data_IF_783065407532
#
_entry.id   IF_783065407532
#
_cell.length_a   1.000
_cell.length_b   1.000
_cell.length_c   1.000
_cell.angle_alpha   90.00
_cell.angle_beta   90.00
_cell.angle_gamma   90.00
#
_symmetry.space_group_name_H-M   'P 1'
#
loop_
_entity.id
_entity.type
_entity.pdbx_description
1 polymer ?
#
# COMPACT_ATOMS: atom_id res chain seq x y z
N UNK A 1 -26.31 -11.54 -19.52
CA UNK A 1 -25.27 -11.57 -18.48
C UNK A 1 -26.20 -10.43 -17.27
N UNK A 2 -26.72 -10.96 -16.55
CA UNK A 2 -27.13 -10.07 -15.49
C UNK A 2 -26.31 -10.20 -14.11
N UNK A 3 -25.58 -8.66 -14.42
CA UNK A 3 -24.51 -8.70 -13.35
C UNK A 3 -25.34 -7.91 -11.91
N UNK A 4 -25.33 -8.63 -11.19
CA UNK A 4 -25.73 -8.54 -9.74
C UNK A 4 -24.98 -7.13 -9.23
N UNK A 5 -25.78 -6.20 -8.67
CA UNK A 5 -25.03 -5.22 -7.72
C UNK A 5 -23.91 -5.59 -6.80
N UNK A 6 -22.56 -4.98 -7.01
CA UNK A 6 -21.81 -5.28 -6.03
C UNK A 6 -20.26 -5.26 -6.35
N UNK A 7 -19.61 -5.42 -5.46
CA UNK A 7 -18.16 -5.51 -5.54
C UNK A 7 -17.18 -6.65 -6.59
N UNK A 8 -17.06 -6.69 -7.66
CA UNK A 8 -16.45 -7.46 -8.32
C UNK A 8 -14.90 -7.58 -8.51
N UNK A 9 -13.79 -8.43 -8.65
CA UNK A 9 -12.57 -7.99 -8.94
C UNK A 9 -12.66 -9.26 -10.52
N UNK A 10 -12.53 -7.68 -11.30
CA UNK A 10 -11.88 -8.47 -12.92
C UNK A 10 -10.32 -8.70 -12.80
N UNK A 11 -9.97 -9.89 -13.35
CA UNK A 11 -8.43 -10.10 -13.27
C UNK A 11 -8.61 -10.39 -14.96
N UNK A 12 -7.41 -9.66 -15.66
CA UNK A 12 -7.35 -9.79 -16.77
C UNK A 12 -5.84 -9.29 -16.66
N UNK A 13 -5.42 -10.41 -17.95
CA UNK A 13 -3.78 -10.51 -17.73
C UNK A 13 -3.25 -9.95 -17.12
N UNK A 14 -3.48 -10.38 -15.43
CA UNK A 14 -2.48 -10.34 -14.50
C UNK A 14 -3.02 -8.81 -13.97
N UNK A 15 -3.86 -8.00 -14.43
CA UNK A 15 -3.93 -6.62 -13.76
C UNK A 15 -5.57 -7.29 -13.21
N UNK A 16 -5.25 -6.91 -11.39
CA UNK A 16 -6.89 -7.46 -11.00
C UNK A 16 -7.15 -5.81 -10.97
N UNK A 17 -8.70 -5.62 -11.25
CA UNK A 17 -9.49 -4.36 -10.92
C UNK A 17 -10.90 -4.46 -9.78
N UNK A 18 -10.90 -4.06 -9.24
CA UNK A 18 -12.15 -4.20 -8.30
C UNK A 18 -12.64 -2.83 -8.75
N UNK A 19 -13.97 -3.31 -9.62
CA UNK A 19 -15.18 -2.57 -9.83
C UNK A 19 -16.41 -2.98 -8.88
N UNK A 20 -17.15 -1.44 -8.62
CA UNK A 20 -18.09 -1.28 -8.26
C UNK A 20 -19.13 -1.65 -8.57
N UNK A 21 -20.16 -2.72 -8.96
CA UNK A 21 -21.31 -2.09 -10.04
C UNK A 21 -22.68 -1.99 -9.34
N UNK A 22 -22.97 -0.35 -9.66
CA UNK A 22 -24.61 0.28 -9.14
C UNK A 22 -25.32 -0.47 -9.81
N UNK A 23 -25.80 -1.57 -10.55
CA UNK A 23 -27.11 -2.04 -11.16
C UNK A 23 -27.27 -2.74 -12.56
N UNK A 24 -28.06 -2.93 -12.64
CA UNK A 24 -27.90 -3.74 -14.38
C UNK A 24 -27.41 -2.71 -15.65
N UNK A 25 -26.18 -3.50 -16.06
CA UNK A 25 -25.36 -3.25 -17.30
C UNK A 25 -26.43 -2.09 -17.85
N UNK A 26 -25.91 -0.28 -18.01
CA UNK A 26 -26.12 0.37 -19.12
C UNK A 26 -25.16 -0.35 -20.27
N UNK A 27 -25.23 -0.40 -21.88
CA UNK A 27 -24.71 -0.70 -22.61
C UNK A 27 -24.67 0.66 -23.58
N UNK A 28 -23.69 0.95 -23.78
CA UNK A 28 -22.62 0.74 -23.38
C UNK A 28 -22.38 1.35 -21.98
N UNK A 29 -21.43 0.61 -20.86
CA UNK A 29 -20.74 1.14 -19.75
C UNK A 29 -20.66 2.11 -19.59
N UNK A 30 -20.83 2.81 -18.45
CA UNK A 30 -20.60 4.08 -17.97
C UNK A 30 -19.85 4.12 -16.58
N UNK A 31 -19.04 4.46 -16.65
CA UNK A 31 -18.55 4.69 -15.12
C UNK A 31 -18.83 6.11 -14.71
N UNK A 32 -19.24 6.54 -13.11
CA UNK A 32 -19.69 7.86 -12.17
C UNK A 32 -18.50 8.25 -11.74
N UNK A 33 -18.03 9.37 -12.26
CA UNK A 33 -16.57 9.64 -10.96
C UNK A 33 -16.83 10.85 -10.47
N UNK A 34 -16.88 11.12 -9.12
CA UNK A 34 -16.95 12.05 -8.25
C UNK A 34 -16.06 13.28 -8.45
N UNK A 35 -16.28 14.48 -8.88
CA UNK A 35 -15.48 15.56 -8.45
C UNK A 35 -15.09 15.72 -7.34
N UNK A 36 -14.25 14.58 -6.41
CA UNK A 36 -13.62 14.69 -5.29
C UNK A 36 -12.19 15.08 -5.08
N UNK A 37 -11.59 14.95 -4.29
CA UNK A 37 -9.88 15.14 -4.07
C UNK A 37 -9.70 13.87 -4.37
N UNK A 38 -9.73 12.77 -5.18
CA UNK A 38 -9.45 11.80 -5.57
C UNK A 38 -9.71 11.74 -6.92
N UNK A 39 -10.39 12.68 -7.75
CA UNK A 39 -11.02 12.89 -9.45
C UNK A 39 -9.98 11.88 -9.85
N UNK A 40 -8.51 12.94 -10.34
CA UNK A 40 -7.31 12.08 -10.98
C UNK A 40 -7.13 10.56 -10.58
N UNK A 41 -7.16 9.87 -9.50
CA UNK A 41 -7.10 8.55 -9.44
C UNK A 41 -7.77 7.87 -9.88
N UNK A 42 -9.23 8.51 -9.77
CA UNK A 42 -10.48 7.88 -10.14
C UNK A 42 -10.74 7.68 -11.57
N UNK A 43 -9.86 8.78 -12.48
CA UNK A 43 -9.87 8.78 -13.76
C UNK A 43 -9.09 8.33 -14.12
N UNK A 44 -7.95 7.93 -13.60
CA UNK A 44 -6.98 7.25 -13.98
C UNK A 44 -7.22 5.80 -13.84
N UNK A 45 -7.74 5.27 -12.70
CA UNK A 45 -8.46 3.91 -12.61
C UNK A 45 -9.60 3.34 -13.39
N UNK A 46 -9.99 3.97 -13.91
CA UNK A 46 -11.17 4.70 -15.18
C UNK A 46 -10.48 4.10 -16.41
N UNK A 47 -9.64 5.04 -16.83
CA UNK A 47 -8.76 4.39 -17.97
C UNK A 47 -8.26 3.24 -18.23
N UNK A 48 -7.88 3.09 -16.84
CA UNK A 48 -6.83 1.78 -16.73
C UNK A 48 -7.82 0.49 -17.56
N UNK A 49 -9.75 0.37 -16.59
CA UNK A 49 -10.47 -0.25 -16.57
C UNK A 49 -10.79 -0.44 -18.45
N UNK A 50 -11.09 0.87 -19.02
CA UNK A 50 -11.20 0.92 -20.47
C UNK A 50 -10.15 0.21 -21.05
N UNK A 51 -8.82 0.80 -21.06
CA UNK A 51 -7.74 -0.23 -21.77
C UNK A 51 -8.11 -1.76 -21.63
N UNK A 52 -7.90 -1.99 -20.83
CA UNK A 52 -8.08 -3.48 -19.96
C UNK A 52 -9.36 -3.89 -20.57
N UNK A 53 -10.54 -3.71 -20.95
CA UNK A 53 -11.76 -4.29 -21.58
C UNK A 53 -11.45 -4.09 -23.16
N UNK A 54 -10.81 -3.45 -23.72
CA UNK A 54 -10.25 -3.41 -24.92
C UNK A 54 -9.17 -3.90 -25.22
N UNK A 55 -8.67 -5.16 -24.51
CA UNK A 55 -7.31 -5.90 -24.95
C UNK A 55 -6.31 -5.00 -24.99
N UNK A 56 -5.80 -3.85 -24.43
CA UNK A 56 -4.93 -3.17 -24.14
C UNK A 56 -3.94 -3.23 -23.17
N UNK A 57 -2.96 -2.94 -23.27
CA UNK A 57 -2.08 -2.60 -21.87
C UNK A 57 -3.06 -1.64 -21.10
N UNK A 58 -2.99 -1.41 -19.62
CA UNK A 58 -3.58 -1.09 -18.80
C UNK A 58 -3.12 0.27 -18.34
N UNK A 59 -1.51 0.25 -18.58
CA UNK A 59 -0.72 1.68 -18.61
C UNK A 59 -0.46 1.12 -16.76
N UNK A 60 0.75 2.58 -16.10
CA UNK A 60 1.16 2.39 -14.44
C UNK A 60 -0.37 2.41 -13.77
N UNK A 61 -0.25 1.15 -12.79
CA UNK A 61 -1.58 1.18 -11.72
C UNK A 61 -1.27 2.80 -11.24
N UNK A 62 -2.21 3.69 -10.30
CA UNK A 62 -2.02 4.94 -9.72
C UNK A 62 -1.39 4.49 -8.44
N UNK A 63 -2.31 3.44 -7.81
CA UNK A 63 -1.93 3.05 -6.35
C UNK A 63 -0.60 2.28 -6.21
N UNK A 64 0.30 1.98 -7.73
CA UNK A 64 0.93 1.46 -7.08
C UNK A 64 2.64 1.72 -6.23
N UNK A 65 3.00 1.49 -5.39
CA UNK A 65 3.80 1.82 -4.67
C UNK A 65 5.33 1.39 -5.14
N UNK A 66 6.33 2.10 -4.86
CA UNK A 66 7.71 2.14 -5.43
C UNK A 66 8.13 1.12 -4.64
N UNK A 67 9.04 0.31 -5.28
CA UNK A 67 10.11 -0.94 -4.22
C UNK A 67 10.36 -0.57 -3.19
N UNK A 68 11.00 0.83 -2.66
CA UNK A 68 11.46 1.19 -1.72
C UNK A 68 10.80 1.48 -0.43
N UNK A 69 9.68 1.87 -1.46
CA UNK A 69 8.21 2.36 -0.27
C UNK A 69 7.55 0.94 0.36
N UNK A 70 7.31 0.02 -0.17
CA UNK A 70 7.42 -1.43 -0.14
C UNK A 70 8.05 -1.83 0.79
N UNK A 71 9.70 -2.20 0.96
CA UNK A 71 10.47 -2.56 1.87
C UNK A 71 10.49 -1.92 3.09
N UNK A 72 10.28 -0.12 2.98
CA UNK A 72 10.30 0.74 4.09
C UNK A 72 8.96 0.36 4.64
N UNK A 73 7.72 -0.29 4.42
CA UNK A 73 6.67 -0.57 5.15
C UNK A 73 6.82 -2.07 5.80
N UNK A 74 7.15 -2.94 4.91
CA UNK A 74 7.47 -4.60 5.39
C UNK A 74 8.67 -4.33 6.33
N UNK A 75 9.29 -3.20 6.52
CA UNK A 75 10.20 -3.59 7.48
C UNK A 75 9.52 -2.85 8.92
N UNK A 76 9.14 -1.96 8.66
CA UNK A 76 7.97 -1.52 9.59
C UNK A 76 7.02 -1.81 10.19
N UNK A 77 6.15 -2.93 9.47
CA UNK A 77 5.60 -4.18 10.03
C UNK A 77 5.64 -4.83 10.73
N UNK A 78 7.39 -5.40 10.22
CA UNK A 78 7.92 -6.39 11.55
C UNK A 78 8.69 -6.18 12.27
N UNK A 79 9.28 -4.37 12.40
CA UNK A 79 9.46 -3.59 13.78
C UNK A 79 7.92 -3.85 14.42
N UNK A 80 6.72 -3.38 13.80
CA UNK A 80 5.58 -3.35 14.48
C UNK A 80 5.43 -4.70 15.29
N UNK A 81 5.94 -5.78 14.69
CA UNK A 81 5.08 -7.36 15.39
C UNK A 81 5.90 -7.30 16.42
N UNK A 82 7.60 -7.70 16.15
CA UNK A 82 8.36 -7.42 17.65
C UNK A 82 8.03 -6.37 18.77
N UNK A 83 7.26 -5.33 18.23
CA UNK A 83 7.19 -4.16 19.44
C UNK A 83 5.91 -4.82 20.42
N UNK A 84 4.92 -5.37 19.56
CA UNK A 84 3.72 -5.97 20.04
C UNK A 84 4.40 -7.42 20.82
N UNK A 85 5.06 -7.90 20.64
CA UNK A 85 5.47 -9.19 21.36
C UNK A 85 6.71 -8.24 22.31
N UNK A 86 6.43 -6.98 23.11
CA UNK A 86 7.81 -6.92 23.99
C UNK A 86 8.80 -6.51 23.29
N UNK A 87 9.54 -7.01 22.18
CA UNK A 87 10.75 -6.97 21.90
C UNK A 87 11.23 -5.84 21.96
N UNK A 88 12.51 -5.78 22.69
CA UNK A 88 13.62 -4.04 22.21
C UNK A 88 14.13 -4.08 21.36
N UNK A 89 14.38 -2.17 21.11
CA UNK A 89 15.53 -1.83 19.93
C UNK A 89 16.04 -2.97 19.61
N UNK A 90 16.47 -3.62 20.26
CA UNK A 90 18.29 -4.02 20.00
C UNK A 90 17.77 -5.62 19.29
N UNK A 91 16.42 -6.26 19.88
CA UNK A 91 16.41 -7.64 19.42
C UNK A 91 15.48 -7.13 17.77
N UNK A 92 14.69 -5.84 17.74
CA UNK A 92 14.04 -5.76 16.59
C UNK A 92 15.08 -5.86 15.91
N UNK A 93 16.47 -4.81 16.12
CA UNK A 93 17.56 -4.20 14.95
C UNK A 93 17.68 -5.72 14.89
N UNK A 94 18.40 -6.59 15.54
CA UNK A 94 19.60 -8.21 15.40
C UNK A 94 18.28 -8.62 14.25
N UNK A 95 16.73 -8.56 14.19
CA UNK A 95 16.02 -9.50 13.87
C UNK A 95 16.04 -8.63 12.52
N UNK A 96 15.71 -7.34 12.19
CA UNK A 96 15.68 -7.01 10.84
C UNK A 96 17.17 -6.64 9.97
N UNK A 97 18.23 -6.52 10.29
CA UNK A 97 19.34 -6.33 10.00
C UNK A 97 20.40 -7.51 10.51
N UNK A 98 20.36 -8.42 11.41
CA UNK A 98 21.48 -9.24 10.83
C UNK A 98 22.02 -9.26 12.88
N UNK A 99 22.33 -10.16 13.35
CA UNK A 99 22.81 -10.38 14.47
C UNK A 99 24.52 -9.68 14.69
N UNK A 100 24.95 -9.95 13.08
CA UNK A 100 26.27 -9.62 12.99
C UNK A 100 26.66 -7.71 12.87
N UNK A 101 25.07 -7.27 12.37
CA UNK A 101 25.15 -6.04 12.85
C UNK A 101 25.09 -5.26 13.93
N UNK A 102 24.81 -5.90 14.70
CA UNK A 102 24.42 -5.85 16.18
C UNK A 102 25.66 -6.00 17.03
N UNK A 103 26.44 -5.14 17.31
CA UNK A 103 27.78 -5.39 18.22
C UNK A 103 27.40 -6.30 20.07
N UNK A 104 28.19 -6.87 19.95
CA UNK A 104 27.71 -7.72 21.85
C UNK A 104 28.37 -6.25 22.69
N UNK A 105 29.28 -5.59 22.21
CA UNK A 105 29.85 -4.59 23.07
C UNK A 105 29.38 -3.67 23.28
N UNK A 106 29.41 -3.19 22.14
CA UNK A 106 29.05 -1.19 21.31
C UNK A 106 27.24 -1.71 21.11
N UNK A 107 26.61 -1.23 21.72
CA UNK A 107 25.38 -0.65 21.75
C UNK A 107 25.41 0.32 20.23
N UNK A 108 24.61 -0.69 19.14
CA UNK A 108 24.15 0.07 18.03
C UNK A 108 25.28 1.39 17.57
N UNK A 109 25.44 2.13 16.58
CA UNK A 109 25.89 2.71 15.79
C UNK A 109 24.46 3.97 16.42
N UNK A 110 24.39 5.42 16.38
CA UNK A 110 23.09 6.43 16.60
C UNK A 110 22.30 6.10 15.71
N UNK A 111 22.96 5.46 14.19
CA UNK A 111 22.07 5.24 13.22
C UNK A 111 21.09 4.39 12.99
N UNK A 112 21.96 2.96 13.36
CA UNK A 112 20.63 2.00 13.49
C UNK A 112 20.39 1.89 14.19
N UNK A 113 20.04 2.25 15.79
CA UNK A 113 19.04 2.69 16.68
C UNK A 113 18.48 3.79 16.33
N UNK A 114 18.47 4.71 15.48
CA UNK A 114 17.50 5.53 14.95
C UNK A 114 16.85 5.19 13.86
N UNK A 115 17.17 3.91 13.08
CA UNK A 115 16.68 3.58 11.75
C UNK A 115 15.62 2.78 12.45
N UNK A 116 16.28 1.70 13.48
CA UNK A 116 14.52 1.11 14.14
C UNK A 116 13.70 1.83 14.74
N UNK A 117 14.30 3.02 15.42
CA UNK A 117 13.39 3.80 16.43
C UNK A 117 12.32 4.11 15.20
N UNK A 118 12.61 4.59 14.11
CA UNK A 118 12.03 5.18 13.15
C UNK A 118 11.04 4.43 12.34
N UNK A 119 11.27 3.09 12.24
CA UNK A 119 10.44 1.82 11.82
C UNK A 119 9.46 1.53 12.52
N UNK A 120 9.71 1.63 13.95
CA UNK A 120 8.62 1.11 14.98
C UNK A 120 7.57 2.30 15.34
N UNK A 121 8.43 3.58 15.36
CA UNK A 121 7.32 4.98 14.80
C UNK A 121 6.21 4.35 13.40
N UNK A 122 7.03 4.14 12.62
CA UNK A 122 6.11 4.17 11.42
C UNK A 122 5.42 2.94 11.49
N UNK A 123 5.33 1.53 11.98
CA UNK A 123 4.58 0.59 12.44
C UNK A 123 2.96 1.05 12.71
N UNK A 124 4.17 1.51 14.19
CA UNK A 124 2.71 1.94 15.39
C UNK A 124 1.92 3.25 14.51
N UNK A 125 2.26 4.24 14.20
CA UNK A 125 1.61 5.30 13.16
C UNK A 125 0.82 4.25 11.92
N UNK A 126 0.85 3.74 11.40
CA UNK A 126 0.29 2.96 10.59
C UNK A 126 -1.03 1.92 10.86
N UNK A 127 -0.59 1.13 12.42
CA UNK A 127 -1.43 0.47 13.20
C UNK A 127 -2.72 1.53 13.11
N UNK A 128 -2.35 2.82 13.70
CA UNK A 128 -3.05 3.47 14.52
C UNK A 128 -4.07 4.29 13.26
N UNK A 129 -4.51 3.21 12.09
CA UNK A 129 -5.09 4.36 11.31
C UNK A 129 -5.17 4.88 10.08
N UNK A 130 -3.55 4.75 10.54
CA UNK A 130 -2.42 5.50 9.47
C UNK A 130 -2.29 4.42 7.87
N UNK A 131 -2.81 3.32 8.52
CA UNK A 131 -2.90 2.61 6.80
C UNK A 131 -3.62 3.12 5.80
N UNK A 132 -4.69 3.58 6.29
CA UNK A 132 -6.25 3.85 5.21
C UNK A 132 -5.24 5.22 4.63
N UNK A 133 -4.35 5.52 4.71
CA UNK A 133 -3.66 6.76 3.52
C UNK A 133 -2.92 6.26 2.32
N UNK A 134 -2.87 4.99 2.45
CA UNK A 134 -2.07 3.42 1.29
C UNK A 134 -3.59 3.45 0.58
N UNK A 135 -4.28 3.88 0.60
CA UNK A 135 -5.72 4.00 0.06
C UNK A 135 -5.78 5.47 -1.11
N UNK A 136 -5.39 6.62 -0.31
CA UNK A 136 -4.87 7.44 -0.85
C UNK A 136 -4.23 8.07 -1.54
N UNK A 137 -3.99 7.97 -3.03
CA UNK A 137 -3.15 8.55 -3.76
C UNK A 137 -3.10 9.83 -4.49
N UNK A 138 -2.30 10.74 -4.51
CA UNK A 138 -0.72 10.18 -4.44
C UNK A 138 -0.19 10.22 -3.11
N UNK A 139 -0.27 9.11 -2.41
CA UNK A 139 0.46 8.86 -0.89
C UNK A 139 2.06 10.20 -0.45
N UNK A 140 1.05 11.51 -0.60
CA UNK A 140 1.94 12.51 0.20
C UNK A 140 2.19 12.46 1.41
N UNK A 141 3.48 11.91 1.84
CA UNK A 141 3.72 11.56 3.24
C UNK A 141 4.40 12.51 3.45
N UNK A 142 3.82 13.67 4.75
CA UNK A 142 3.93 15.13 5.23
C UNK A 142 3.42 16.30 4.38
N UNK A 143 2.26 16.54 4.96
CA UNK A 143 2.25 18.35 5.91
C UNK A 143 2.80 18.60 6.75
#
# INVERSE_FOLDING_TARGET
>A
MTVEAGDHLLDRRGTVLRIHLDGTGADPPAVLIPFDRLFEVRMAAALRLWRTLNGRHPGPNPAALSEARRNRLTLALRALDGRLDDATHRQIAGALFGASAVPKREWISHELRDRTARLVRLGVAMMKSGYRRLLLHPYRGRS
#
